data_IF_044161756167
#
_entry.id   IF_044161756167
#
_cell.length_a   1.000
_cell.length_b   1.000
_cell.length_c   1.000
_cell.angle_alpha   90.00
_cell.angle_beta   90.00
_cell.angle_gamma   90.00
#
_symmetry.space_group_name_H-M   'P 1'
#
loop_
_entity.id
_entity.type
_entity.pdbx_description
1 polymer ?
#
# COMPACT_ATOMS: atom_id res chain seq x y z
N UNK A 1 -13.80 14.57 23.44
CA UNK A 1 -14.29 13.68 23.79
C UNK A 1 -15.23 13.17 23.47
N UNK A 2 -15.77 12.14 22.92
CA UNK A 2 -16.71 12.27 21.85
C UNK A 2 -18.14 12.14 22.61
N UNK A 3 -19.16 12.82 22.00
CA UNK A 3 -20.36 12.43 22.60
C UNK A 3 -20.94 10.90 21.92
N UNK A 4 -21.55 10.43 23.38
CA UNK A 4 -22.15 9.11 22.86
C UNK A 4 -23.59 9.38 21.44
N UNK A 5 -23.49 8.85 21.08
CA UNK A 5 -24.18 8.27 19.57
C UNK A 5 -25.78 8.59 19.96
N UNK A 6 -26.41 8.78 21.17
CA UNK A 6 -28.00 8.85 21.65
C UNK A 6 -27.69 10.29 21.65
N UNK A 7 -27.22 11.56 21.72
CA UNK A 7 -27.09 12.70 21.60
C UNK A 7 -27.02 13.41 20.39
N UNK A 8 -27.32 12.47 19.61
CA UNK A 8 -27.35 12.95 18.20
C UNK A 8 -29.48 13.79 18.17
N UNK A 9 -29.18 15.32 18.13
CA UNK A 9 -30.61 15.93 18.46
C UNK A 9 -31.70 15.44 17.47
N UNK A 10 -32.40 14.85 17.81
CA UNK A 10 -33.87 14.54 17.71
C UNK A 10 -33.83 13.33 16.68
N UNK A 11 -32.91 12.07 17.10
CA UNK A 11 -32.82 10.81 16.70
C UNK A 11 -33.40 10.76 15.09
N UNK A 12 -32.55 11.70 14.15
CA UNK A 12 -32.68 11.58 12.93
C UNK A 12 -31.80 11.13 12.06
N UNK A 13 -30.98 10.29 12.68
CA UNK A 13 -30.27 9.40 12.52
C UNK A 13 -30.60 7.95 11.60
N UNK A 14 -31.30 7.61 13.00
CA UNK A 14 -31.73 6.07 12.65
C UNK A 14 -32.93 6.47 11.44
N UNK A 15 -33.58 7.52 11.23
CA UNK A 15 -35.07 7.66 10.31
C UNK A 15 -34.18 7.80 8.97
N UNK A 16 -32.76 8.22 8.69
CA UNK A 16 -32.08 8.74 7.47
C UNK A 16 -31.54 7.12 7.13
N UNK A 17 -31.04 6.37 7.97
CA UNK A 17 -29.99 5.07 7.87
C UNK A 17 -30.65 4.40 7.72
N UNK A 18 -31.68 4.07 7.87
CA UNK A 18 -32.73 2.81 8.51
C UNK A 18 -33.89 2.38 7.22
N UNK A 19 -33.98 3.26 6.01
CA UNK A 19 -35.02 2.95 5.40
C UNK A 19 -34.18 2.51 4.28
N UNK A 20 -35.20 0.98 3.94
CA UNK A 20 -35.23 -0.04 3.03
C UNK A 20 -34.81 1.01 1.44
N UNK A 21 -35.19 2.23 1.39
CA UNK A 21 -34.66 3.04 0.52
C UNK A 21 -33.60 4.17 0.19
N UNK A 22 -32.89 4.03 1.45
CA UNK A 22 -31.72 4.59 1.48
C UNK A 22 -30.31 4.45 0.96
N UNK A 23 -30.27 5.26 0.07
CA UNK A 23 -28.62 4.78 -0.79
C UNK A 23 -27.82 5.44 0.36
N UNK A 24 -27.76 6.04 1.60
CA UNK A 24 -27.00 5.96 2.50
C UNK A 24 -26.39 5.71 3.52
N UNK A 25 -26.67 4.21 3.67
CA UNK A 25 -26.23 3.60 4.99
C UNK A 25 -24.97 3.58 5.16
N UNK A 26 -24.53 3.94 6.21
CA UNK A 26 -22.65 4.36 6.73
C UNK A 26 -22.48 2.49 6.42
N UNK A 27 -21.54 2.19 5.83
CA UNK A 27 -21.31 0.95 4.81
C UNK A 27 -19.98 0.49 5.90
N UNK A 28 -19.39 1.27 6.10
CA UNK A 28 -17.64 0.95 6.28
C UNK A 28 -16.79 1.42 7.26
N UNK A 29 -16.13 0.48 8.29
CA UNK A 29 -15.08 1.96 9.64
C UNK A 29 -13.93 1.09 9.46
N UNK A 30 -12.74 1.74 9.69
CA UNK A 30 -11.52 1.09 10.20
C UNK A 30 -11.59 1.67 11.79
N UNK A 31 -11.12 0.13 11.99
CA UNK A 31 -10.75 0.26 14.02
C UNK A 31 -9.03 -0.18 14.27
N UNK A 32 -9.23 0.63 15.23
CA UNK A 32 -7.73 0.33 15.48
C UNK A 32 -7.75 0.19 16.81
N UNK A 33 -7.37 -1.41 17.75
CA UNK A 33 -7.64 -2.11 18.76
C UNK A 33 -6.25 -2.16 19.35
N UNK A 34 -5.79 -2.22 20.46
CA UNK A 34 -4.92 -2.94 21.25
C UNK A 34 -4.55 -3.13 22.36
N UNK A 35 -3.90 -3.79 23.23
CA UNK A 35 -2.95 -4.11 24.53
C UNK A 35 -1.41 -4.20 24.37
N UNK A 36 -1.46 -3.70 26.16
CA UNK A 36 0.03 -3.67 26.09
C UNK A 36 -0.16 -4.51 27.63
N UNK A 37 1.21 -5.29 28.16
CA UNK A 37 1.34 -6.12 29.36
C UNK A 37 2.65 -5.84 29.76
N UNK A 38 2.83 -5.27 30.45
CA UNK A 38 4.59 -5.16 30.87
C UNK A 38 4.79 -5.67 32.22
N UNK A 39 5.83 -6.13 32.55
CA UNK A 39 6.54 -6.67 34.19
C UNK A 39 7.86 -5.46 33.98
N UNK A 40 7.38 -5.06 35.18
CA UNK A 40 9.03 -4.37 35.52
C UNK A 40 9.60 -4.60 37.18
N UNK A 41 10.73 -4.45 37.38
CA UNK A 41 11.36 -4.96 38.45
C UNK A 41 12.80 -4.48 37.98
N UNK A 42 13.21 -4.18 39.59
CA UNK A 42 14.61 -3.54 39.78
C UNK A 42 15.71 -3.88 38.42
N UNK A 43 15.69 -2.98 37.41
CA UNK A 43 17.01 -3.53 36.30
C UNK A 43 16.76 -4.33 35.32
N UNK A 44 15.11 -4.70 35.20
CA UNK A 44 14.70 -5.80 34.03
C UNK A 44 13.00 -4.86 33.78
N UNK A 45 13.00 -4.69 32.45
CA UNK A 45 11.45 -4.20 31.65
C UNK A 45 11.74 -5.28 30.92
N UNK A 46 10.19 -5.90 30.74
CA UNK A 46 9.66 -7.00 29.87
C UNK A 46 8.15 -6.82 29.16
N UNK A 47 7.83 -6.69 28.34
CA UNK A 47 6.44 -6.27 28.03
C UNK A 47 6.19 -7.65 26.30
N UNK A 48 5.07 -6.97 26.65
CA UNK A 48 4.57 -7.93 25.14
C UNK A 48 3.47 -6.92 24.61
N UNK A 49 3.17 -5.92 23.10
CA UNK A 49 2.12 -5.29 22.47
C UNK A 49 1.32 -6.54 21.98
N UNK A 50 0.33 -6.02 21.41
CA UNK A 50 -0.59 -6.03 20.40
C UNK A 50 -1.51 -4.78 19.73
N UNK A 51 -0.86 -4.81 18.64
CA UNK A 51 -2.05 -3.46 18.02
C UNK A 51 -2.92 -4.86 16.68
N UNK A 52 -4.08 -3.80 16.47
CA UNK A 52 -4.57 -4.84 15.21
C UNK A 52 -5.54 -3.29 14.61
N UNK A 53 -5.22 -2.61 13.44
CA UNK A 53 -5.49 -2.20 12.60
C UNK A 53 -6.46 -3.10 11.30
N UNK A 54 -8.05 -3.16 11.26
CA UNK A 54 -8.76 -3.68 10.50
C UNK A 54 -10.17 -3.29 9.50
N UNK A 55 -10.56 -3.27 8.95
CA UNK A 55 -12.02 -2.87 7.97
C UNK A 55 -12.84 -3.19 8.59
N UNK A 56 -14.06 -3.19 9.00
CA UNK A 56 -15.43 -3.56 8.58
C UNK A 56 -16.33 -3.07 8.16
N UNK A 57 -17.74 -4.00 7.13
CA UNK A 57 -18.67 -3.96 6.68
C UNK A 57 -19.91 -3.81 7.59
N UNK A 58 -20.65 -2.87 7.67
CA UNK A 58 -22.26 -2.78 8.38
C UNK A 58 -23.27 -3.85 7.87
N UNK A 59 -22.56 -4.09 6.53
CA UNK A 59 -23.62 -4.87 5.71
C UNK A 59 -23.10 -6.70 5.95
N UNK A 60 -22.18 -6.97 6.59
CA UNK A 60 -21.85 -8.40 6.91
C UNK A 60 -22.11 -8.62 8.22
N UNK A 61 -22.47 -9.79 8.71
CA UNK A 61 -22.45 -10.93 10.15
C UNK A 61 -21.13 -10.48 10.78
N UNK A 62 -21.09 -10.52 12.44
CA UNK A 62 -20.16 -10.06 13.00
C UNK A 62 -19.02 -11.30 12.90
N UNK A 63 -19.58 -12.32 12.41
CA UNK A 63 -18.67 -13.69 12.75
C UNK A 63 -18.12 -12.92 10.95
N UNK A 64 -18.38 -12.41 9.91
CA UNK A 64 -17.77 -11.95 8.61
C UNK A 64 -16.75 -10.81 8.90
N UNK A 65 -17.27 -10.19 9.87
CA UNK A 65 -16.46 -9.03 10.61
C UNK A 65 -15.46 -9.08 11.59
N UNK A 66 -14.40 -10.13 11.27
CA UNK A 66 -13.25 -10.58 11.80
C UNK A 66 -12.31 -9.23 12.00
N UNK A 67 -11.18 -9.71 13.28
CA UNK A 67 -10.12 -9.00 13.65
C UNK A 67 -8.76 -8.88 12.17
N UNK A 68 -8.91 -10.31 11.04
CA UNK A 68 -8.65 -9.73 10.00
C UNK A 68 -9.21 -9.03 9.13
N UNK A 69 -10.20 -8.58 9.48
CA UNK A 69 -11.13 -7.03 8.03
C UNK A 69 -11.58 -7.97 7.31
N UNK A 70 -12.22 -7.18 6.68
CA UNK A 70 -12.71 -7.32 5.17
C UNK A 70 -12.63 -6.35 4.37
N UNK A 71 -13.21 -6.84 2.96
CA UNK A 71 -13.67 -5.58 1.84
C UNK A 71 -15.37 -5.63 1.34
N UNK A 72 -15.34 -4.30 1.34
CA UNK A 72 -16.77 -4.42 0.66
C UNK A 72 -17.49 -5.11 0.07
N UNK A 73 -18.90 -5.16 0.41
CA UNK A 73 -19.80 -6.92 0.18
C UNK A 73 -20.47 -6.31 -1.26
N UNK A 74 -19.94 -4.61 -1.87
CA UNK A 74 -20.62 -3.94 -2.80
C UNK A 74 -19.60 -3.67 -3.72
N UNK A 75 -18.35 -4.40 -3.90
CA UNK A 75 -17.04 -3.90 -4.29
C UNK A 75 -17.42 -4.74 -6.24
N UNK A 76 -16.51 -4.00 -6.67
CA UNK A 76 -16.40 -3.88 -8.77
C UNK A 76 -14.75 -4.92 -8.38
N UNK A 77 -15.23 -6.00 -9.39
CA UNK A 77 -14.29 -7.22 -9.21
C UNK A 77 -12.74 -5.87 -10.48
N UNK A 78 -11.79 -6.38 -10.13
CA UNK A 78 -10.57 -5.88 -11.20
C UNK A 78 -10.93 -6.10 -12.71
N UNK A 79 -11.03 -5.40 -13.39
CA UNK A 79 -10.87 -5.43 -14.51
C UNK A 79 -8.93 -6.06 -15.07
N UNK A 80 -8.15 -5.25 -14.80
CA UNK A 80 -6.73 -5.99 -14.73
C UNK A 80 -6.05 -6.50 -13.05
N UNK A 81 -5.32 -7.24 -13.16
CA UNK A 81 -4.32 -7.15 -12.16
C UNK A 81 -3.28 -7.14 -12.59
N UNK A 82 -2.59 -5.77 -12.30
CA UNK A 82 -1.45 -5.48 -13.02
C UNK A 82 -0.27 -5.49 -11.66
N UNK A 83 0.96 -6.68 -12.59
CA UNK A 83 2.66 -6.79 -11.97
C UNK A 83 3.62 -5.19 -12.77
N UNK A 84 3.79 -4.55 -11.40
CA UNK A 84 4.83 -4.43 -11.99
C UNK A 84 6.89 -4.36 -11.77
N UNK A 85 6.97 -5.05 -12.51
CA UNK A 85 8.82 -5.55 -12.88
C UNK A 85 9.16 -4.34 -12.35
N UNK A 86 10.41 -4.66 -11.74
CA UNK A 86 11.43 -3.21 -11.38
C UNK A 86 13.01 -4.13 -11.27
N UNK A 87 13.39 -3.63 -11.90
CA UNK A 87 14.88 -3.63 -11.20
C UNK A 87 15.36 -3.10 -9.43
N UNK A 88 15.70 -4.20 -8.43
CA UNK A 88 15.86 -3.92 -7.54
C UNK A 88 16.78 -2.88 -7.09
N UNK A 89 17.86 -2.91 -7.89
CA UNK A 89 19.24 -2.51 -7.09
C UNK A 89 19.64 -1.70 -8.50
N UNK A 90 18.92 -0.46 -9.18
CA UNK A 90 18.99 0.43 -10.48
C UNK A 90 20.13 0.54 -11.18
N UNK A 91 21.43 0.55 -9.87
CA UNK A 91 23.23 1.35 -10.64
C UNK A 91 23.76 0.17 -10.57
N UNK A 92 23.10 -0.81 -10.56
CA UNK A 92 24.44 -2.01 -10.65
C UNK A 92 24.57 -2.80 -12.09
N UNK A 93 24.16 -2.59 -13.14
CA UNK A 93 24.14 -2.76 -14.43
C UNK A 93 23.23 -3.99 -14.82
N UNK A 94 22.77 -4.36 -13.63
CA UNK A 94 22.02 -5.85 -13.56
C UNK A 94 20.44 -5.59 -13.86
N UNK A 95 19.82 -6.33 -14.83
CA UNK A 95 18.49 -5.69 -15.17
C UNK A 95 17.60 -7.11 -14.44
N UNK A 96 16.40 -6.99 -15.13
CA UNK A 96 15.43 -8.20 -14.61
C UNK A 96 14.72 -8.61 -15.86
N UNK A 97 15.13 -10.20 -15.91
CA UNK A 97 14.20 -11.20 -17.29
C UNK A 97 12.89 -11.46 -16.45
N UNK A 98 12.07 -11.33 -17.84
CA UNK A 98 10.88 -12.63 -17.25
C UNK A 98 10.34 -12.98 -18.75
N UNK A 99 9.55 -14.37 -18.17
CA UNK A 99 8.66 -15.15 -19.08
C UNK A 99 7.84 -16.10 -18.55
N UNK A 100 7.42 -16.95 -19.50
CA UNK A 100 5.56 -17.50 -18.79
C UNK A 100 4.91 -17.04 -17.72
N UNK A 101 4.77 -15.73 -18.03
CA UNK A 101 3.88 -14.84 -17.64
C UNK A 101 2.62 -15.56 -17.53
N UNK A 102 1.27 -15.79 -16.29
CA UNK A 102 0.29 -16.33 -16.50
C UNK A 102 -0.52 -16.07 -15.45
N UNK A 103 -2.13 -15.66 -15.42
CA UNK A 103 -3.02 -16.29 -14.36
C UNK A 103 -3.27 -17.36 -13.83
N UNK A 104 -3.60 -17.68 -12.53
CA UNK A 104 -3.97 -18.37 -11.95
C UNK A 104 -5.21 -18.02 -11.36
N UNK A 105 -6.56 -18.54 -12.12
CA UNK A 105 -7.76 -18.03 -11.49
C UNK A 105 -8.24 -19.13 -10.74
N UNK A 106 -8.83 -18.75 -9.17
CA UNK A 106 -9.27 -20.14 -8.51
C UNK A 106 -8.03 -20.98 -8.29
N UNK A 107 -6.56 -21.39 -8.58
CA UNK A 107 -6.13 -22.21 -8.58
C UNK A 107 -5.80 -22.72 -10.40
N UNK A 108 -6.76 -22.30 -10.86
CA UNK A 108 -6.54 -22.56 -12.50
C UNK A 108 -5.46 -21.70 -13.33
N UNK A 109 -4.50 -22.35 -13.96
CA UNK A 109 -3.86 -21.60 -14.86
C UNK A 109 -4.35 -21.21 -16.02
N UNK A 110 -4.19 -19.57 -16.31
CA UNK A 110 -5.06 -19.28 -17.71
C UNK A 110 -3.71 -18.74 -18.71
N UNK A 111 -3.24 -19.21 -19.64
CA UNK A 111 -2.01 -18.65 -20.48
C UNK A 111 -3.07 -17.23 -20.98
N UNK A 112 -2.42 -16.49 -20.98
CA UNK A 112 -2.87 -15.29 -21.73
C UNK A 112 -2.02 -14.88 -22.87
N UNK A 113 -3.01 -14.78 -23.87
CA UNK A 113 -2.67 -14.13 -25.43
C UNK A 113 -1.91 -12.98 -24.98
N UNK A 114 -0.70 -13.03 -25.75
CA UNK A 114 0.35 -11.98 -25.86
C UNK A 114 -0.21 -10.72 -26.74
N UNK A 115 -0.74 -9.66 -26.36
CA UNK A 115 -0.84 -8.55 -27.58
C UNK A 115 -1.37 -7.28 -26.65
N UNK A 116 -1.48 -6.48 -27.59
CA UNK A 116 -2.49 -5.00 -27.34
C UNK A 116 -3.98 -5.11 -26.77
N UNK A 117 -4.10 -4.61 -25.49
CA UNK A 117 -5.70 -4.87 -25.31
C UNK A 117 -6.73 -4.43 -26.66
N UNK A 118 -7.48 -5.34 -26.51
CA UNK A 118 -8.29 -5.21 -27.69
C UNK A 118 -9.82 -4.93 -26.85
N UNK A 119 -10.12 -3.65 -26.63
CA UNK A 119 -11.47 -3.27 -26.25
C UNK A 119 -13.35 -3.55 -27.28
N UNK A 120 -12.73 -4.58 -28.20
CA UNK A 120 -13.79 -5.48 -29.16
C UNK A 120 -13.99 -6.24 -28.47
N UNK A 121 -12.73 -6.76 -28.09
CA UNK A 121 -12.78 -8.68 -27.31
C UNK A 121 -12.50 -7.92 -25.57
N UNK A 122 -13.14 -7.65 -25.06
CA UNK A 122 -12.81 -7.06 -23.48
C UNK A 122 -12.75 -8.59 -22.85
N UNK A 123 -13.57 -9.79 -23.32
CA UNK A 123 -13.02 -10.86 -22.65
C UNK A 123 -12.21 -11.90 -22.60
N UNK A 124 -11.57 -11.59 -24.12
CA UNK A 124 -10.10 -11.79 -24.14
C UNK A 124 -9.20 -11.96 -22.52
N UNK A 125 -8.45 -12.75 -22.36
CA UNK A 125 -7.78 -13.03 -21.15
C UNK A 125 -6.02 -13.05 -22.46
N UNK A 126 -6.26 -11.37 -21.94
CA UNK A 126 -4.78 -10.88 -22.67
C UNK A 126 -3.91 -10.58 -22.24
N UNK A 127 -2.61 -10.76 -22.28
CA UNK A 127 -1.30 -9.98 -21.62
C UNK A 127 -0.76 -8.69 -22.53
N UNK A 128 -1.21 -7.59 -22.04
CA UNK A 128 -0.42 -5.97 -22.51
C UNK A 128 1.01 -5.97 -21.79
N UNK A 129 1.87 -5.81 -22.13
CA UNK A 129 3.01 -5.44 -21.68
C UNK A 129 3.15 -4.27 -22.02
N UNK A 130 3.44 -3.11 -21.22
CA UNK A 130 3.91 -1.35 -20.84
C UNK A 130 5.08 -1.56 -20.56
N UNK A 131 5.88 -0.56 -21.04
CA UNK A 131 7.02 0.46 -20.10
C UNK A 131 6.29 1.36 -18.86
N UNK A 132 7.35 1.20 -18.08
CA UNK A 132 7.05 1.96 -16.80
C UNK A 132 7.73 3.09 -16.76
N UNK A 133 7.57 4.18 -17.42
CA UNK A 133 8.99 5.19 -16.83
C UNK A 133 9.37 5.86 -15.73
N UNK A 134 8.16 5.36 -14.80
CA UNK A 134 8.02 6.49 -13.84
C UNK A 134 7.90 5.13 -12.38
N UNK A 135 8.51 4.90 -11.51
CA UNK A 135 8.69 4.20 -10.52
C UNK A 135 7.18 4.69 -9.23
N UNK A 136 6.74 6.03 -9.13
CA UNK A 136 6.37 7.11 -8.73
C UNK A 136 5.17 6.83 -9.06
N UNK A 137 4.41 6.09 -10.73
CA UNK A 137 3.25 5.99 -11.35
C UNK A 137 2.44 5.18 -10.58
N UNK A 138 1.29 4.96 -10.04
CA UNK A 138 0.11 3.92 -10.19
C UNK A 138 -0.35 3.63 -11.61
N UNK A 139 -0.49 2.58 -11.50
CA UNK A 139 -1.01 2.33 -12.66
C UNK A 139 -1.86 3.03 -13.71
N UNK A 140 -1.49 3.68 -14.87
CA UNK A 140 -1.89 5.02 -15.89
C UNK A 140 -3.22 4.26 -16.57
N UNK A 141 -4.11 3.96 -15.75
CA UNK A 141 -5.29 3.62 -16.52
C UNK A 141 -6.27 5.02 -16.51
N UNK A 142 -7.06 5.09 -17.94
CA UNK A 142 -7.92 5.66 -18.11
C UNK A 142 -9.13 5.45 -18.46
N UNK A 143 -9.91 6.52 -18.83
CA UNK A 143 -11.01 6.26 -19.39
C UNK A 143 -11.35 6.98 -21.02
N UNK A 144 -11.68 6.08 -21.89
CA UNK A 144 -12.01 6.78 -23.26
C UNK A 144 -13.02 7.55 -23.13
N UNK A 145 -13.24 8.07 -24.75
CA UNK A 145 -14.61 8.96 -24.82
C UNK A 145 -16.04 8.05 -24.47
N UNK A 146 -15.88 6.88 -24.91
CA UNK A 146 -16.78 5.75 -24.64
C UNK A 146 -17.12 5.40 -23.23
N UNK A 147 -16.16 6.12 -22.07
CA UNK A 147 -16.07 6.03 -20.54
C UNK A 147 -15.41 4.29 -20.09
N UNK A 148 -14.98 3.43 -21.36
CA UNK A 148 -14.27 2.63 -20.92
C UNK A 148 -13.15 2.74 -20.72
N UNK A 149 -12.37 1.96 -19.82
CA UNK A 149 -11.31 2.05 -19.68
C UNK A 149 -10.16 1.53 -20.41
N UNK A 150 -9.12 1.82 -20.81
CA UNK A 150 -8.34 1.80 -21.96
C UNK A 150 -6.42 1.54 -21.33
N UNK A 151 -5.60 0.68 -22.19
CA UNK A 151 -4.33 0.79 -21.77
C UNK A 151 -3.88 1.15 -23.09
N UNK A 152 -3.64 3.06 -22.74
CA UNK A 152 -3.13 4.27 -23.81
C UNK A 152 -1.54 3.98 -24.06
N UNK A 153 -0.88 2.84 -23.80
CA UNK A 153 0.61 2.60 -23.33
C UNK A 153 0.70 1.34 -24.26
N UNK A 154 1.46 1.24 -25.48
CA UNK A 154 1.77 0.38 -26.75
C UNK A 154 2.59 -0.75 -25.85
N UNK A 155 2.10 -1.72 -26.75
CA UNK A 155 2.50 -2.85 -26.11
C UNK A 155 3.82 -3.31 -26.46
N UNK A 156 4.66 -3.67 -25.89
CA UNK A 156 6.25 -3.73 -26.05
C UNK A 156 5.86 -5.88 -26.23
N UNK A 157 6.69 -6.04 -27.32
CA UNK A 157 6.76 -7.61 -27.34
C UNK A 157 8.07 -8.09 -27.18
N UNK A 158 7.89 -9.06 -26.91
CA UNK A 158 8.36 -9.77 -26.02
C UNK A 158 10.50 -9.84 -27.16
N UNK A 159 11.70 -10.26 -26.25
CA UNK A 159 12.24 -10.41 -27.31
C UNK A 159 12.53 -11.78 -28.31
N UNK A 160 13.29 -11.83 -29.53
CA UNK A 160 13.48 -13.36 -30.32
C UNK A 160 13.64 -14.49 -29.02
N UNK A 161 14.15 -14.31 -27.97
CA UNK A 161 14.70 -15.67 -27.10
C UNK A 161 12.84 -15.78 -26.21
N UNK A 162 12.57 -14.86 -25.93
CA UNK A 162 10.98 -15.05 -25.44
C UNK A 162 10.98 -14.59 -23.96
N UNK A 163 11.66 -13.98 -23.65
CA UNK A 163 11.60 -13.13 -22.53
C UNK A 163 11.08 -11.31 -22.11
N UNK A 164 10.67 -10.96 -21.65
CA UNK A 164 10.66 -9.20 -21.47
C UNK A 164 11.91 -8.84 -20.58
N UNK A 165 12.88 -8.02 -20.51
CA UNK A 165 13.80 -7.13 -20.17
C UNK A 165 13.80 -6.19 -19.46
N UNK A 166 13.95 -5.65 -18.67
CA UNK A 166 14.18 -4.24 -17.94
C UNK A 166 15.18 -4.10 -16.72
N UNK A 167 15.83 -2.71 -16.90
CA UNK A 167 16.92 -2.36 -16.11
C UNK A 167 16.82 -1.20 -15.61
N UNK A 168 17.63 -0.69 -14.42
CA UNK A 168 17.50 1.07 -14.01
C UNK A 168 16.35 1.17 -13.32
N UNK A 169 16.02 2.44 -13.81
CA UNK A 169 14.95 2.90 -13.14
C UNK A 169 13.82 2.97 -14.04
N UNK A 170 13.58 2.35 -15.44
CA UNK A 170 12.84 1.55 -16.29
C UNK A 170 12.04 0.76 -15.30
N UNK A 171 10.93 0.43 -15.59
CA UNK A 171 9.92 -0.61 -15.32
C UNK A 171 9.22 -1.46 -16.03
N UNK A 172 8.41 -2.70 -16.40
CA UNK A 172 7.58 -3.43 -16.62
C UNK A 172 6.57 -3.38 -16.28
N UNK A 173 5.08 -2.86 -16.45
CA UNK A 173 3.63 -3.41 -16.56
C UNK A 173 2.88 -3.94 -17.20
N UNK A 174 2.59 -5.73 -16.13
CA UNK A 174 2.11 -6.57 -17.37
C UNK A 174 0.82 -6.72 -16.46
N UNK A 175 -0.26 -6.22 -17.61
CA UNK A 175 -1.29 -6.09 -17.32
C UNK A 175 -2.19 -7.30 -17.72
N UNK A 176 -2.53 -8.12 -16.45
CA UNK A 176 -3.53 -9.34 -16.95
C UNK A 176 -5.03 -9.04 -16.98
N UNK A 177 -5.46 -9.35 -18.12
CA UNK A 177 -7.07 -9.21 -18.16
C UNK A 177 -7.41 -10.29 -17.32
N UNK A 178 -8.42 -9.54 -16.17
CA UNK A 178 -9.18 -10.73 -15.67
C UNK A 178 -10.21 -10.99 -16.21
N UNK A 179 -10.83 -12.13 -16.68
CA UNK A 179 -12.70 -12.38 -17.76
C UNK A 179 -13.41 -12.08 -16.53
N UNK A 180 -14.45 -11.28 -16.86
CA UNK A 180 -15.97 -11.60 -16.43
C UNK A 180 -16.14 -12.60 -16.37
N UNK A 181 -16.70 -13.18 -15.56
CA UNK A 181 -17.52 -14.28 -15.17
C UNK A 181 -18.90 -14.04 -14.96
N UNK A 182 -19.29 -14.31 -15.94
CA UNK A 182 -20.95 -13.91 -16.20
C UNK A 182 -21.55 -15.37 -15.36
N UNK A 183 -22.47 -14.49 -14.33
CA UNK A 183 -23.09 -15.36 -13.24
C UNK A 183 -23.48 -15.22 -12.09
N UNK A 184 -24.58 -15.16 -11.95
CA UNK A 184 -25.19 -14.67 -10.45
C UNK A 184 -24.63 -14.71 -9.38
N UNK A 185 -25.20 -13.93 -8.15
CA UNK A 185 -24.73 -14.41 -6.51
C UNK A 185 -24.76 -15.42 -6.06
N UNK A 186 -24.59 -16.44 -6.44
CA UNK A 186 -24.94 -17.79 -6.22
C UNK A 186 -23.36 -18.90 -7.13
N UNK A 187 -23.01 -18.06 -8.12
CA UNK A 187 -22.41 -19.07 -8.92
C UNK A 187 -21.39 -19.46 -8.57
N UNK A 188 -20.68 -20.66 -8.46
CA UNK A 188 -18.91 -21.60 -8.18
C UNK A 188 -17.92 -21.12 -9.19
N UNK A 189 -18.31 -20.22 -10.17
CA UNK A 189 -17.44 -19.72 -11.32
C UNK A 189 -16.98 -18.77 -10.96
N UNK A 190 -17.71 -17.67 -10.18
CA UNK A 190 -16.98 -16.09 -9.76
C UNK A 190 -15.23 -16.48 -9.31
N UNK A 191 -14.25 -15.42 -9.20
CA UNK A 191 -12.93 -15.15 -9.04
C UNK A 191 -13.04 -15.29 -7.84
N UNK A 192 -12.41 -16.29 -6.94
CA UNK A 192 -12.21 -15.93 -5.66
C UNK A 192 -10.96 -15.49 -5.15
N UNK A 193 -10.30 -16.22 -6.00
CA UNK A 193 -8.05 -15.88 -5.71
C UNK A 193 -7.71 -15.53 -7.22
N UNK A 194 -6.46 -14.74 -7.16
CA UNK A 194 -5.72 -14.32 -8.38
C UNK A 194 -4.43 -14.45 -8.10
N UNK A 195 -3.78 -15.16 -8.49
CA UNK A 195 -1.88 -15.44 -8.21
C UNK A 195 -1.43 -15.03 -9.83
N UNK A 196 -0.67 -14.48 -9.97
CA UNK A 196 0.13 -14.12 -11.15
C UNK A 196 1.44 -15.49 -10.40
N UNK A 197 1.71 -16.07 -11.55
CA UNK A 197 2.70 -17.17 -11.56
C UNK A 197 3.54 -16.50 -13.23
N UNK A 198 5.22 -16.09 -12.75
CA UNK A 198 5.83 -16.00 -14.16
C UNK A 198 7.24 -16.65 -13.41
N UNK A 199 8.13 -17.02 -14.33
CA UNK A 199 9.44 -17.31 -14.86
C UNK A 199 10.52 -15.50 -14.36
N UNK A 200 11.24 -15.44 -13.17
CA UNK A 200 12.22 -14.22 -13.43
C UNK A 200 13.45 -14.71 -13.33
N UNK A 201 14.51 -13.95 -13.44
CA UNK A 201 15.51 -14.16 -13.42
C UNK A 201 16.32 -12.49 -13.21
N UNK A 202 17.47 -12.29 -12.23
CA UNK A 202 17.82 -10.95 -11.47
C UNK A 202 17.69 -10.52 -10.56
N UNK A 203 17.94 -9.32 -10.50
CA UNK A 203 17.34 -8.68 -8.99
C UNK A 203 16.17 -7.93 -9.00
N UNK A 204 15.23 -9.00 -8.73
CA UNK A 204 13.61 -7.78 -8.80
C UNK A 204 13.07 -7.47 -8.02
N UNK A 205 12.20 -6.85 -8.21
CA UNK A 205 11.42 -6.33 -6.93
C UNK A 205 9.92 -6.65 -8.43
N UNK A 206 8.62 -7.40 -7.38
CA UNK A 206 7.33 -7.23 -7.98
C UNK A 206 6.21 -7.12 -7.53
N UNK A 207 6.03 -6.34 -7.73
CA UNK A 207 4.90 -5.22 -7.26
C UNK A 207 3.53 -5.34 -8.06
N UNK A 208 2.68 -5.60 -7.16
CA UNK A 208 1.40 -5.61 -7.29
C UNK A 208 0.54 -4.59 -7.53
N UNK A 209 -0.54 -4.35 -8.31
CA UNK A 209 -1.57 -3.18 -8.22
C UNK A 209 -3.16 -4.15 -9.03
N UNK A 210 -4.25 -3.57 -8.79
CA UNK A 210 -5.30 -3.90 -9.62
C UNK A 210 -5.78 -2.74 -10.38
N UNK A 211 -6.58 -2.70 -11.68
CA UNK A 211 -7.44 -1.38 -12.12
C UNK A 211 -8.55 -2.03 -12.32
N UNK A 212 -9.96 -1.10 -11.97
CA UNK A 212 -11.26 -2.08 -12.03
C UNK A 212 -11.96 -0.79 -12.14
N UNK A 213 -13.37 -0.91 -12.62
CA UNK A 213 -14.25 0.07 -13.26
C UNK A 213 -14.58 0.99 -12.22
N UNK A 214 -13.61 1.65 -11.16
CA UNK A 214 -14.24 2.47 -10.16
C UNK A 214 -14.79 3.78 -10.92
N UNK A 215 -15.16 4.78 -9.66
CA UNK A 215 -16.03 6.17 -10.03
C UNK A 215 -14.41 6.77 -9.56
N UNK A 216 -13.76 6.74 -9.09
CA UNK A 216 -12.25 7.47 -9.36
C UNK A 216 -11.75 7.98 -10.25
N UNK A 217 -10.94 9.04 -10.11
CA UNK A 217 -10.55 9.56 -11.57
C UNK A 217 -9.78 8.66 -11.81
N UNK A 218 -8.84 7.88 -10.98
CA UNK A 218 -7.79 6.81 -11.18
C UNK A 218 -8.04 5.66 -10.68
N UNK A 219 -8.82 4.69 -11.63
CA UNK A 219 -9.79 3.69 -10.79
C UNK A 219 -8.48 2.07 -10.71
N UNK A 220 -7.51 2.83 -9.69
CA UNK A 220 -6.30 1.65 -9.89
C UNK A 220 -6.23 1.78 -8.21
N UNK A 221 -4.93 0.69 -7.26
CA UNK A 221 -4.86 0.99 -6.24
C UNK A 221 -3.14 1.20 -6.08
N UNK A 222 -2.79 1.70 -5.18
CA UNK A 222 -1.36 1.62 -5.18
C UNK A 222 -0.93 0.12 -5.07
N UNK A 223 0.55 0.03 -5.72
CA UNK A 223 1.66 -0.76 -5.48
C UNK A 223 1.79 -1.09 -4.53
N UNK A 224 1.97 -2.68 -4.21
CA UNK A 224 2.61 -3.06 -3.14
C UNK A 224 3.46 -4.26 -3.73
N UNK A 225 4.91 -4.66 -2.96
CA UNK A 225 5.90 -5.46 -3.10
C UNK A 225 5.14 -6.93 -2.63
N UNK A 226 4.94 -8.09 -3.38
CA UNK A 226 5.09 -9.14 -3.37
C UNK A 226 6.11 -9.98 -3.73
N UNK A 227 6.44 -10.05 -4.38
CA UNK A 227 7.70 -10.81 -4.21
C UNK A 227 9.39 -9.55 -4.52
N UNK A 228 10.62 -10.36 -3.81
CA UNK A 228 11.98 -9.52 -4.21
C UNK A 228 12.84 -10.55 -4.40
N UNK A 229 14.22 -10.48 -4.78
CA UNK A 229 15.08 -10.88 -4.94
C UNK A 229 15.57 -10.82 -3.58
N UNK A 230 16.32 -12.21 -3.10
CA UNK A 230 17.04 -12.47 -1.78
C UNK A 230 18.82 -11.61 -2.42
N UNK A 231 19.24 -10.77 -2.11
CA UNK A 231 20.39 -10.26 -2.37
C UNK A 231 20.52 -9.57 -3.98
N UNK A 232 21.47 -9.34 -4.45
CA UNK A 232 21.53 -8.57 -5.84
C UNK A 232 22.42 -9.80 -6.74
N UNK A 233 21.00 -10.59 -7.36
CA UNK A 233 21.60 -11.84 -8.04
C UNK A 233 22.36 -11.33 -9.62
N UNK A 234 23.23 -11.40 -10.43
CA UNK A 234 23.78 -11.00 -11.70
C UNK A 234 23.62 -12.20 -12.45
N UNK A 235 23.41 -13.51 -12.42
CA UNK A 235 22.88 -13.87 -13.52
C UNK A 235 21.61 -14.06 -13.94
N UNK A 236 21.43 -13.56 -15.36
CA UNK A 236 20.03 -13.22 -15.93
C UNK A 236 19.62 -14.76 -16.71
N UNK A 237 20.74 -15.25 -16.44
CA UNK A 237 19.65 -17.00 -17.12
C UNK A 237 19.48 -17.91 -16.34
N UNK A 238 19.60 -17.32 -15.04
CA UNK A 238 19.15 -18.40 -13.76
C UNK A 238 17.81 -18.24 -13.48
N UNK A 239 16.74 -18.55 -14.21
CA UNK A 239 15.44 -18.65 -14.00
C UNK A 239 14.64 -19.32 -12.97
N UNK A 240 13.71 -18.45 -11.97
CA UNK A 240 13.01 -19.26 -11.04
C UNK A 240 11.96 -18.82 -11.26
N UNK A 241 10.72 -20.04 -10.94
CA UNK A 241 9.30 -19.55 -11.11
C UNK A 241 9.00 -18.89 -9.34
N UNK A 242 8.21 -17.79 -9.76
CA UNK A 242 7.61 -16.98 -8.65
C UNK A 242 6.46 -16.89 -8.72
N UNK A 243 5.49 -17.05 -7.66
CA UNK A 243 4.01 -17.15 -7.66
C UNK A 243 3.64 -15.92 -6.73
N UNK A 244 2.76 -14.93 -6.99
CA UNK A 244 2.20 -14.33 -6.34
C UNK A 244 0.78 -13.67 -6.09
N UNK A 245 0.26 -13.94 -5.18
CA UNK A 245 -1.04 -13.71 -4.50
C UNK A 245 -1.64 -12.16 -4.84
N UNK A 246 -2.63 -12.11 -5.80
CA UNK A 246 -3.41 -10.57 -5.67
C UNK A 246 -4.29 -10.47 -4.14
N UNK A 247 -4.30 -9.53 -3.28
CA UNK A 247 -5.52 -8.82 -3.01
C UNK A 247 -4.82 -7.20 -2.46
N UNK A 248 -6.31 -6.67 -2.11
CA UNK A 248 -6.52 -5.43 -1.21
C UNK A 248 -6.10 -6.33 0.34
N UNK A 249 -5.62 -5.22 0.83
CA UNK A 249 -5.39 -4.87 2.07
C UNK A 249 -6.93 -5.09 3.19
N UNK A 250 -7.18 -5.46 4.33
CA UNK A 250 -8.09 -6.55 4.63
C UNK A 250 -8.18 -5.36 6.78
N UNK A 251 -6.68 -5.75 6.55
CA UNK A 251 -6.36 -5.67 8.55
C UNK A 251 -4.57 -5.38 8.61
N UNK A 252 -4.59 -5.33 9.13
CA UNK A 252 -2.54 -5.71 10.12
C UNK A 252 -3.03 -5.75 11.29
N UNK A 253 -2.03 -6.98 11.33
CA UNK A 253 -1.72 -7.06 13.18
C UNK A 253 -0.10 -6.71 13.30
N UNK A 254 0.03 -6.06 14.47
CA UNK A 254 1.65 -6.39 14.89
C UNK A 254 1.49 -6.83 16.34
N UNK A 255 2.38 -7.58 16.29
CA UNK A 255 2.85 -7.95 17.70
C UNK A 255 4.16 -8.09 18.50
N UNK A 256 4.54 -7.31 19.32
CA UNK A 256 5.94 -6.53 19.54
C UNK A 256 6.27 -7.61 21.01
N UNK A 257 7.37 -7.74 21.10
CA UNK A 257 7.94 -8.45 22.34
C UNK A 257 9.03 -7.28 22.95
N UNK A 258 9.12 -6.69 24.26
CA UNK A 258 10.44 -6.05 24.16
C UNK A 258 11.23 -6.77 25.56
N UNK A 259 12.44 -6.66 25.58
CA UNK A 259 13.31 -7.08 26.96
C UNK A 259 14.89 -5.94 26.83
N UNK A 260 14.33 -5.06 28.06
CA UNK A 260 15.12 -4.32 28.68
C UNK A 260 16.19 -4.41 29.71
N UNK A 261 17.28 -5.00 30.34
CA UNK A 261 18.23 -4.98 31.07
C UNK A 261 19.26 -4.12 31.85
N UNK A 262 18.73 -3.66 32.73
CA UNK A 262 20.32 -2.62 33.33
C UNK A 262 20.26 -3.55 34.74
N UNK A 263 21.39 -4.32 35.11
CA UNK A 263 21.94 -4.37 35.88
C UNK A 263 23.89 -4.62 36.21
N UNK A 264 24.55 -4.23 36.58
CA UNK A 264 26.05 -4.36 37.57
C UNK A 264 26.83 -3.67 36.33
N UNK A 265 26.18 -2.68 35.45
CA UNK A 265 26.77 -2.04 34.50
C UNK A 265 26.42 -2.91 33.13
N UNK A 266 25.84 -3.89 33.17
CA UNK A 266 24.97 -4.27 31.66
C UNK A 266 24.11 -3.56 30.93
N UNK A 267 23.76 -2.71 29.99
CA UNK A 267 22.56 -2.42 29.73
C UNK A 267 22.12 -3.07 28.44
N UNK A 268 20.99 -3.85 28.26
CA UNK A 268 20.36 -4.56 26.93
C UNK A 268 19.08 -3.69 26.42
N UNK A 269 19.15 -3.24 25.97
CA UNK A 269 17.79 -2.92 25.28
C UNK A 269 17.78 -3.80 23.73
N UNK A 270 16.50 -4.37 23.88
CA UNK A 270 15.88 -4.88 22.58
C UNK A 270 14.57 -4.93 22.18
N UNK A 271 14.09 -5.27 20.90
CA UNK A 271 12.60 -5.37 20.69
C UNK A 271 12.59 -6.43 19.15
N UNK A 272 11.43 -7.02 19.33
CA UNK A 272 11.24 -7.97 18.35
C UNK A 272 9.52 -7.35 17.88
N UNK A 273 9.71 -7.69 16.76
CA UNK A 273 7.77 -7.40 16.20
C UNK A 273 7.60 -8.21 15.07
N UNK A 274 6.81 -9.06 15.52
CA UNK A 274 6.10 -9.84 14.34
C UNK A 274 4.77 -8.99 13.31
N UNK A 275 5.26 -8.83 12.40
CA UNK A 275 3.99 -8.32 11.40
C UNK A 275 2.99 -8.98 11.00
N UNK A 276 1.46 -8.91 10.70
CA UNK A 276 0.97 -9.65 9.76
C UNK A 276 -0.18 -8.63 9.06
N UNK A 277 -0.03 -9.07 7.69
CA UNK A 277 -1.10 -8.41 6.72
C UNK A 277 -1.89 -8.84 5.99
N UNK A 278 -2.94 -8.74 6.60
CA UNK A 278 -4.31 -9.86 6.06
C UNK A 278 -4.74 -9.08 4.87
N UNK A 279 -4.99 -9.52 3.65
CA UNK A 279 -5.21 -9.20 1.90
C UNK A 279 -6.44 -10.37 2.13
N UNK A 280 -7.20 -9.67 0.99
CA UNK A 280 -8.30 -10.38 -0.09
C UNK A 280 -8.65 -10.12 -1.31
N UNK A 281 -9.06 -11.04 -2.40
CA UNK A 281 -9.21 -10.06 -3.60
C UNK A 281 -10.61 -9.24 -3.66
N UNK A 282 -10.74 -8.71 -3.90
CA UNK A 282 -11.83 -7.54 -4.34
C UNK A 282 -12.95 -8.40 -5.61
N UNK A 283 -14.01 -9.55 -5.01
CA UNK A 283 -14.43 -10.36 -6.43
C UNK A 283 -15.69 -9.78 -6.21
N UNK A 284 -16.68 -9.40 -6.94
CA UNK A 284 -17.98 -9.35 -7.39
C UNK A 284 -18.69 -9.85 -6.16
N UNK A 285 -19.51 -8.80 -5.46
CA UNK A 285 -20.80 -9.36 -4.33
C UNK A 285 -20.49 -10.45 -3.76
N UNK A 286 -19.98 -10.93 -2.80
CA UNK A 286 -19.90 -11.87 -1.80
C UNK A 286 -19.64 -11.28 -0.10
N UNK A 287 -20.25 -12.28 0.48
CA UNK A 287 -20.08 -11.95 1.91
C UNK A 287 -19.03 -12.51 2.81
N UNK A 288 -18.38 -13.90 2.07
CA UNK A 288 -17.38 -14.71 2.76
C UNK A 288 -15.82 -14.02 1.44
N UNK A 289 -15.11 -14.23 2.37
CA UNK A 289 -13.24 -13.91 1.19
C UNK A 289 -12.75 -14.82 1.84
N UNK A 290 -11.57 -15.06 0.60
CA UNK A 290 -10.18 -16.35 0.50
C UNK A 290 -9.41 -15.45 1.46
N UNK A 291 -9.40 -15.04 2.54
CA UNK A 291 -8.08 -14.38 2.88
C UNK A 291 -6.82 -15.20 3.21
N UNK A 292 -5.56 -14.41 3.10
CA UNK A 292 -4.30 -14.31 3.19
C UNK A 292 -3.83 -13.57 3.89
N UNK A 293 -2.19 -14.00 4.24
CA UNK A 293 -1.43 -12.95 5.15
C UNK A 293 -0.31 -13.05 4.78
N UNK A 294 0.61 -11.62 4.74
CA UNK A 294 1.84 -11.97 4.27
C UNK A 294 2.61 -11.58 5.61
N UNK A 295 3.61 -11.89 6.08
CA UNK A 295 4.41 -12.05 7.34
C UNK A 295 5.50 -11.20 7.28
N UNK A 296 5.77 -9.98 7.88
CA UNK A 296 7.45 -9.99 8.47
C UNK A 296 7.29 -9.51 9.77
N UNK A 297 8.85 -9.07 9.78
CA UNK A 297 9.48 -9.26 11.06
C UNK A 297 10.85 -7.84 11.05
N UNK A 298 10.50 -7.13 12.08
CA UNK A 298 11.50 -6.40 12.96
C UNK A 298 12.51 -6.63 14.22
N UNK A 299 13.12 -6.33 14.24
CA UNK A 299 14.15 -6.19 15.63
C UNK A 299 15.28 -5.72 15.52
N UNK A 300 15.53 -4.94 16.85
CA UNK A 300 16.73 -4.54 17.01
C UNK A 300 17.53 -4.78 18.13
N UNK A 301 18.62 -4.99 18.41
CA UNK A 301 19.55 -5.53 20.01
C UNK A 301 20.46 -3.95 20.11
N UNK A 302 20.38 -3.71 21.06
CA UNK A 302 21.52 -3.00 21.68
C UNK A 302 22.16 -3.66 22.98
N UNK A 303 23.16 -3.54 22.86
CA UNK A 303 23.96 -4.24 23.98
C UNK A 303 25.47 -3.16 24.82
N UNK A 304 25.73 -2.58 25.64
CA UNK A 304 26.48 -1.75 26.46
C UNK A 304 27.35 -2.86 27.54
N UNK A 305 28.21 -2.15 27.93
CA UNK A 305 28.97 -2.83 29.18
C UNK A 305 29.73 -2.08 29.50
N UNK A 306 29.63 -1.36 30.89
CA UNK A 306 30.49 -0.77 31.85
C UNK A 306 31.60 -1.40 32.63
N UNK A 307 32.87 -0.83 32.40
CA UNK A 307 33.80 -1.24 33.56
C UNK A 307 34.45 -0.57 34.12
N UNK A 308 33.65 0.42 35.62
CA UNK A 308 34.52 1.45 35.80
C UNK A 308 34.61 2.59 34.83
N UNK A 309 35.56 3.22 34.97
CA UNK A 309 36.15 4.51 33.16
C UNK A 309 36.07 3.48 32.06
N UNK A 310 35.66 2.74 31.73
CA UNK A 310 35.43 2.38 30.23
C UNK A 310 34.12 1.79 29.83
N UNK A 311 33.91 1.82 28.61
CA UNK A 311 32.59 1.19 28.61
C UNK A 311 33.00 0.97 27.02
N UNK A 312 32.05 -0.09 26.53
CA UNK A 312 31.97 -0.99 24.67
C UNK A 312 30.51 -1.42 24.59
N UNK A 313 30.07 -0.95 23.93
CA UNK A 313 28.64 -1.27 23.55
C UNK A 313 28.77 -1.36 21.77
N UNK A 314 27.45 -1.89 21.21
CA UNK A 314 27.13 -2.19 19.76
C UNK A 314 25.72 -2.38 19.80
N UNK A 315 25.46 -2.50 18.38
CA UNK A 315 23.80 -1.98 17.95
C UNK A 315 24.35 -3.49 16.93
N UNK A 316 22.75 -4.16 16.72
CA UNK A 316 22.26 -5.02 15.13
C UNK A 316 20.95 -4.58 15.14
N UNK A 317 20.45 -4.36 14.47
CA UNK A 317 18.77 -4.73 13.95
C UNK A 317 18.53 -5.12 12.16
N UNK A 318 17.62 -5.59 12.21
CA UNK A 318 17.18 -5.68 11.08
C UNK A 318 15.29 -5.88 10.92
N UNK A 319 14.90 -5.26 9.68
CA UNK A 319 13.73 -5.10 8.70
C UNK A 319 13.33 -5.69 7.81
N UNK A 320 12.33 -6.39 7.20
CA UNK A 320 11.92 -7.36 6.58
C UNK A 320 11.64 -5.95 5.76
N UNK A 321 11.78 -6.07 4.39
CA UNK A 321 11.59 -4.83 3.31
C UNK A 321 9.53 -4.97 3.44
N UNK A 322 8.99 -5.52 3.34
CA UNK A 322 7.96 -6.04 3.36
C UNK A 322 6.76 -5.32 4.53
N UNK A 323 7.95 -5.13 6.15
CA UNK A 323 7.63 -4.48 7.07
C UNK A 323 7.13 -3.05 6.95
N UNK A 324 5.67 -3.24 7.40
CA UNK A 324 4.96 -1.62 7.53
C UNK A 324 4.04 -1.58 8.40
N UNK A 325 4.01 -0.29 8.95
CA UNK A 325 2.56 -0.02 9.88
C UNK A 325 1.31 0.33 9.74
N UNK A 326 1.24 0.89 8.15
CA UNK A 326 0.10 1.31 7.42
C UNK A 326 -1.33 0.57 7.51
N UNK A 327 -2.05 0.68 7.20
CA UNK A 327 -3.17 -0.12 6.91
C UNK A 327 -4.06 1.02 5.43
N UNK A 328 -3.50 0.15 4.46
CA UNK A 328 -3.91 0.77 3.22
C UNK A 328 -5.15 0.71 2.63
N UNK A 329 -6.69 1.63 2.55
CA UNK A 329 -8.02 1.25 2.63
C UNK A 329 -8.09 1.71 1.11
N UNK A 330 -8.57 1.14 -0.04
CA UNK A 330 -9.29 1.74 -0.95
C UNK A 330 -10.61 2.24 -0.79
N UNK A 331 -11.69 2.91 -0.81
CA UNK A 331 -12.88 3.51 -0.79
C UNK A 331 -12.69 3.89 -2.66
N UNK A 332 -13.34 2.98 -3.65
CA UNK A 332 -14.33 3.51 -4.64
C UNK A 332 -14.60 5.29 -5.33
N UNK A 333 -15.55 5.43 -4.06
CA UNK A 333 -16.05 6.99 -4.59
C UNK A 333 -15.63 7.95 -3.14
N UNK A 334 -14.94 7.32 -2.57
CA UNK A 334 -14.39 8.25 -1.10
C UNK A 334 -15.62 8.43 -0.16
N UNK A 335 -17.22 8.10 -0.46
CA UNK A 335 -18.14 8.83 0.60
C UNK A 335 -18.48 8.52 1.62
N UNK A 336 -17.92 6.76 1.84
CA UNK A 336 -17.69 6.44 3.49
C UNK A 336 -17.09 7.29 4.12
N UNK A 337 -16.57 8.42 3.80
CA UNK A 337 -15.08 9.09 4.72
C UNK A 337 -15.91 10.82 4.51
N UNK A 338 -16.43 11.26 3.63
CA UNK A 338 -16.57 12.82 3.59
C UNK A 338 -18.14 13.37 2.78
N UNK A 339 -18.78 12.39 2.65
CA UNK A 339 -19.91 13.23 2.37
C UNK A 339 -21.29 12.38 2.56
N UNK A 340 -21.65 13.33 3.92
CA UNK A 340 -22.72 14.01 4.74
C UNK A 340 -22.79 15.35 5.03
N UNK A 341 -24.55 15.57 5.14
CA UNK A 341 -24.53 17.63 5.75
C UNK A 341 -24.52 16.74 7.32
N UNK A 342 -24.04 15.53 7.77
CA UNK A 342 -23.29 15.37 9.29
C UNK A 342 -22.33 15.15 9.04
N UNK A 343 -21.56 14.91 8.34
CA UNK A 343 -20.03 14.69 7.99
C UNK A 343 -19.31 15.62 8.72
N UNK A 344 -18.97 15.97 9.99
CA UNK A 344 -17.91 17.04 10.44
C UNK A 344 -17.04 17.21 9.72
N UNK A 345 -16.63 16.60 8.18
CA UNK A 345 -15.68 16.57 7.34
C UNK A 345 -16.62 17.55 5.83
N UNK A 346 -16.37 18.52 5.32
CA UNK A 346 -16.27 18.76 4.24
C UNK A 346 -15.46 18.13 3.18
N UNK A 347 -15.92 17.60 1.88
CA UNK A 347 -15.13 17.22 0.91
C UNK A 347 -13.97 17.89 0.57
N UNK A 348 -12.51 17.50 0.82
CA UNK A 348 -11.46 18.01 0.07
C UNK A 348 -11.52 18.53 -1.32
N UNK A 349 -11.77 19.50 -1.70
CA UNK A 349 -11.29 19.92 -2.86
C UNK A 349 -9.89 19.67 -3.25
N UNK A 350 -9.03 19.24 -2.40
CA UNK A 350 -7.26 18.92 -2.38
C UNK A 350 -7.86 17.67 -1.63
N UNK A 351 -7.44 16.08 -1.69
CA UNK A 351 -7.30 14.61 -1.22
C UNK A 351 -6.13 15.26 -1.85
N UNK A 352 -4.71 15.01 -0.38
CA UNK A 352 -3.76 14.39 -0.50
C UNK A 352 -3.04 13.13 -0.99
N UNK A 353 -3.12 12.43 -1.77
CA UNK A 353 -2.55 10.97 -1.81
C UNK A 353 -1.15 11.13 -1.37
N UNK A 354 -0.37 10.54 -0.04
CA UNK A 354 0.45 10.30 -0.04
C UNK A 354 1.60 9.74 -1.10
N UNK A 355 1.51 8.68 -1.54
CA UNK A 355 1.64 7.96 -2.16
C UNK A 355 1.43 8.53 -4.24
N UNK A 356 0.59 9.44 -4.38
CA UNK A 356 0.63 10.05 -5.77
C UNK A 356 0.92 11.37 -6.13
N UNK A 357 1.93 11.20 -6.94
CA UNK A 357 2.69 12.36 -7.13
C UNK A 357 1.78 13.19 -8.06
N UNK A 358 2.00 14.60 -7.56
CA UNK A 358 1.25 15.66 -8.10
C UNK A 358 1.24 15.66 -9.53
N UNK A 359 2.06 15.34 -10.27
CA UNK A 359 1.47 15.14 -11.64
C UNK A 359 2.42 13.62 -12.04
N UNK A 360 1.91 12.84 -13.49
CA UNK A 360 2.43 11.65 -13.92
C UNK A 360 1.76 12.09 -15.65
N UNK A 361 3.33 11.50 -16.34
CA UNK A 361 3.59 12.40 -17.78
C UNK A 361 3.35 13.92 -18.41
N UNK A 362 3.51 14.48 -17.09
CA UNK A 362 2.82 16.15 -17.66
C UNK A 362 1.26 16.61 -16.63
N UNK A 363 0.58 15.44 -16.77
CA UNK A 363 -0.57 15.39 -16.36
C UNK A 363 -0.89 15.74 -14.92
N UNK A 364 -2.06 16.46 -14.32
CA UNK A 364 -1.94 15.99 -13.12
C UNK A 364 -2.40 14.56 -12.36
N UNK A 365 -2.09 13.76 -11.54
CA UNK A 365 -2.52 12.51 -11.05
C UNK A 365 -3.85 12.50 -10.52
N UNK A 366 -4.87 11.98 -11.09
CA UNK A 366 -5.98 11.72 -10.58
C UNK A 366 -5.74 11.50 -9.21
N UNK A 367 -6.51 11.10 -8.74
CA UNK A 367 -6.48 10.40 -6.87
C UNK A 367 -7.26 9.21 -7.69
N UNK A 368 -6.72 8.16 -6.64
CA UNK A 368 -7.67 6.79 -6.68
C UNK A 368 -8.74 6.78 -5.52
N UNK A 369 -8.72 7.38 -4.71
CA UNK A 369 -9.30 7.40 -3.34
C UNK A 369 -9.05 6.28 -2.30
N UNK A 370 -7.75 6.58 -2.47
CA UNK A 370 -6.78 4.89 -0.98
C UNK A 370 -6.77 6.43 -0.25
N UNK A 371 -7.07 5.89 1.04
CA UNK A 371 -6.90 6.25 2.62
C UNK A 371 -5.52 5.58 3.57
N UNK A 372 -4.67 5.90 3.94
CA UNK A 372 -3.48 5.32 4.74
C UNK A 372 -4.22 5.75 6.04
N UNK A 373 -4.14 4.51 6.66
CA UNK A 373 -3.78 4.62 7.82
C UNK A 373 -2.92 4.14 9.10
N UNK A 374 -2.22 5.00 9.77
CA UNK A 374 -0.58 4.59 10.15
C UNK A 374 -1.01 3.72 11.47
N UNK A 375 -0.10 2.93 11.91
CA UNK A 375 -0.47 2.46 13.81
C UNK A 375 0.58 3.47 15.07
N UNK A 376 1.72 4.04 14.10
CA UNK A 376 2.92 4.80 14.12
C UNK A 376 2.96 5.44 13.41
N UNK A 377 2.25 6.87 13.77
CA UNK A 377 3.47 8.58 12.62
C UNK A 377 4.47 8.39 13.54
N UNK A 378 5.99 8.81 13.29
CA UNK A 378 6.50 9.75 13.81
C UNK A 378 6.22 10.63 14.51
N UNK A 379 6.60 11.32 15.32
CA UNK A 379 6.87 12.60 16.18
C UNK A 379 7.63 12.88 16.19
N UNK A 380 9.09 13.20 15.39
CA UNK A 380 10.78 13.59 15.36
C UNK A 380 10.72 14.82 15.27
N UNK A 381 10.06 15.48 15.04
CA UNK A 381 9.76 17.08 15.04
C UNK A 381 9.09 17.45 16.85
N UNK A 382 8.82 16.73 17.39
CA UNK A 382 8.02 16.58 18.87
C UNK A 382 6.27 17.78 18.94
N UNK A 383 6.64 18.01 17.62
CA UNK A 383 5.33 18.63 17.66
C UNK A 383 3.77 17.73 18.36
N UNK A 384 2.88 18.38 18.40
CA UNK A 384 1.64 17.26 18.76
C UNK A 384 0.78 16.76 17.35
N UNK A 385 1.38 16.93 16.07
CA UNK A 385 0.53 16.41 14.82
C UNK A 385 1.37 15.35 14.15
N UNK A 386 0.78 14.22 13.20
CA UNK A 386 0.95 13.43 12.67
C UNK A 386 1.59 13.69 11.36
N UNK A 387 2.77 13.37 10.64
CA UNK A 387 2.95 13.50 9.75
C UNK A 387 2.39 13.78 8.40
N UNK A 388 1.58 12.56 8.67
CA UNK A 388 0.21 12.41 7.70
C UNK A 388 -1.10 12.47 8.07
N UNK A 389 -1.67 13.57 7.29
CA UNK A 389 -3.17 13.76 8.04
C UNK A 389 -3.80 13.54 6.87
N UNK A 390 -4.81 12.43 7.34
CA UNK A 390 -6.22 12.17 5.95
C UNK A 390 -7.00 13.56 6.06
N UNK A 391 -7.11 14.15 6.84
CA UNK A 391 -8.27 15.46 7.55
C UNK A 391 -7.62 16.57 7.21
N UNK A 392 -8.33 17.49 6.69
CA UNK A 392 -7.42 18.69 6.32
C UNK A 392 -8.08 19.67 7.77
N UNK A 393 -7.10 20.25 8.44
CA UNK A 393 -6.61 21.68 9.33
C UNK A 393 -7.64 22.56 8.84
N UNK A 394 -8.62 23.20 9.59
CA UNK A 394 -9.89 24.39 9.38
C UNK A 394 -9.04 25.38 8.63
N UNK A 395 -10.11 26.07 7.39
CA UNK A 395 -9.83 26.96 7.04
C UNK A 395 -9.48 28.00 7.37
N UNK A 396 -7.63 28.22 7.15
CA UNK A 396 -7.49 29.54 6.99
C UNK A 396 -7.62 29.79 5.64
N UNK A 397 -8.13 31.11 5.68
CA UNK A 397 -8.10 31.93 4.24
C UNK A 397 -6.79 32.37 3.63
N UNK A 398 -6.08 32.42 4.20
CA UNK A 398 -4.91 33.41 4.01
C UNK A 398 -3.86 32.08 3.19
N UNK A 399 -3.69 30.96 4.02
CA UNK A 399 -2.98 29.70 3.46
C UNK A 399 -3.68 28.35 2.60
N UNK A 400 -5.06 28.93 2.46
CA UNK A 400 -6.33 27.98 1.58
C UNK A 400 -6.08 26.35 2.42
N UNK A 401 -5.95 26.02 3.84
CA UNK A 401 -6.33 25.61 4.60
C UNK A 401 -5.20 23.78 3.69
N UNK A 402 -4.02 24.56 3.56
CA UNK A 402 -3.25 23.46 2.87
C UNK A 402 -2.62 22.65 2.90
N UNK A 403 -2.46 22.36 4.74
CA UNK A 403 -1.88 21.33 5.31
C UNK A 403 -2.40 19.54 5.92
N UNK A 404 -2.45 18.98 4.74
CA UNK A 404 -2.74 17.42 4.71
C UNK A 404 -1.39 16.35 4.82
N UNK A 405 -0.34 16.94 5.00
CA UNK A 405 0.69 16.90 5.71
C UNK A 405 1.27 17.82 6.72
N UNK A 406 2.30 17.85 7.17
CA UNK A 406 2.82 18.44 8.28
C UNK A 406 4.47 19.40 7.57
N UNK A 407 3.22 21.07 7.49
CA UNK A 407 4.17 22.00 6.78
C UNK A 407 5.96 22.05 7.19
N UNK A 408 5.81 21.43 8.30
CA UNK A 408 7.01 21.84 8.98
C UNK A 408 8.02 20.83 9.05
N UNK A 409 7.93 19.64 8.80
CA UNK A 409 8.40 18.83 8.06
C UNK A 409 9.62 18.78 9.08
N UNK A 410 10.02 17.27 9.16
CA UNK A 410 11.65 16.89 10.23
C UNK A 410 12.93 16.59 9.25
N UNK A 411 14.10 17.17 9.34
CA UNK A 411 15.00 16.58 8.90
C UNK A 411 16.20 16.51 9.38
N UNK A 412 16.12 15.62 10.69
CA UNK A 412 16.91 15.43 11.41
C UNK A 412 18.17 14.77 10.62
N UNK A 413 19.24 15.31 10.48
CA UNK A 413 20.46 15.14 9.26
C UNK A 413 19.98 15.58 7.80
N UNK A 414 19.27 15.37 7.10
CA UNK A 414 18.54 16.08 6.24
C UNK A 414 18.11 17.42 5.99
N UNK A 415 18.62 18.76 6.45
CA UNK A 415 18.07 19.80 6.62
C UNK A 415 19.20 20.48 6.78
N UNK A 416 20.44 20.62 5.84
CA UNK A 416 22.09 20.83 6.79
C UNK A 416 22.16 22.10 6.32
N UNK A 417 21.61 23.19 5.73
CA UNK A 417 21.35 24.39 5.47
C UNK A 417 20.33 25.32 6.56
N UNK A 418 19.41 24.29 7.15
CA UNK A 418 18.19 24.68 8.36
C UNK A 418 17.16 25.39 7.74
N UNK A 419 17.18 25.18 6.10
CA UNK A 419 16.24 26.14 5.61
C UNK A 419 14.43 25.84 5.58
N UNK A 420 14.33 24.19 6.79
CA UNK A 420 13.15 23.85 6.93
C UNK A 420 12.31 22.59 5.92
N UNK A 421 13.34 22.76 5.17
CA UNK A 421 13.08 21.59 3.80
C UNK A 421 13.99 20.72 3.91
N UNK A 422 13.82 19.65 3.69
CA UNK A 422 14.55 18.16 2.99
C UNK A 422 15.30 19.17 2.01
N UNK A 423 16.88 18.81 2.03
CA UNK A 423 17.95 18.47 1.25
C UNK A 423 17.81 17.03 -0.10
N UNK A 424 16.32 16.57 0.59
CA UNK A 424 16.61 15.12 -0.47
C UNK A 424 15.40 15.29 -1.80
N UNK A 425 14.22 16.88 -1.46
CA UNK A 425 13.50 17.15 -2.58
C UNK A 425 13.49 18.36 -2.31
N UNK A 426 14.76 19.11 -2.51
CA UNK A 426 14.64 21.14 -2.58
C UNK A 426 13.31 21.72 -3.15
N UNK A 427 12.84 20.66 -4.70
CA UNK A 427 12.16 21.22 -5.16
C UNK A 427 10.93 21.17 -5.36
N UNK A 428 10.38 20.36 -3.75
CA UNK A 428 9.00 19.70 -3.31
C UNK A 428 7.94 19.28 -4.25
N UNK A 429 8.85 18.14 -5.23
CA UNK A 429 8.02 17.68 -6.48
C UNK A 429 7.88 16.06 -6.25
N UNK A 430 8.16 15.53 -4.72
CA UNK A 430 7.72 14.57 -4.02
C UNK A 430 8.44 13.36 -5.51
N UNK A 431 9.19 13.29 -5.61
CA UNK A 431 10.22 12.70 -6.39
C UNK A 431 11.88 13.03 -5.59
N UNK A 432 12.19 12.22 -4.86
CA UNK A 432 13.90 12.33 -4.25
C UNK A 432 14.68 12.59 -4.90
N UNK A 433 15.09 13.87 -4.73
CA UNK A 433 16.66 14.66 -5.53
C UNK A 433 17.27 13.45 -6.09
N UNK A 434 17.94 12.56 -5.36
CA UNK A 434 18.47 11.51 -5.68
C UNK A 434 18.00 10.42 -6.83
N UNK A 435 16.84 10.58 -6.80
CA UNK A 435 15.90 9.78 -8.62
C UNK A 435 15.63 11.13 -9.63
N UNK A 436 16.38 12.56 -9.06
CA UNK A 436 16.68 13.13 -10.68
C UNK A 436 17.32 13.21 -11.26
N UNK A 437 17.30 13.42 -12.10
CA UNK A 437 18.95 12.96 -12.93
C UNK A 437 18.86 15.18 -13.38
N UNK A 438 20.14 15.68 -12.16
CA UNK A 438 20.73 16.77 -12.88
C UNK A 438 21.44 17.28 -11.42
N UNK A 439 22.74 17.03 -11.77
CA UNK A 439 24.02 17.58 -11.22
C UNK A 439 23.60 18.23 -9.51
N UNK A 440 23.82 17.39 -8.63
CA UNK A 440 24.59 18.23 -7.44
C UNK A 440 25.17 17.25 -6.44
N UNK A 441 25.75 17.51 -5.63
CA UNK A 441 26.66 17.22 -4.85
C UNK A 441 26.61 15.80 -4.22
N UNK A 442 27.23 15.08 -3.97
CA UNK A 442 27.19 13.82 -3.31
C UNK A 442 26.53 13.93 -1.78
N UNK A 443 25.40 13.18 -1.94
CA UNK A 443 25.14 12.77 -0.82
C UNK A 443 25.38 11.40 -0.72
N UNK A 444 26.33 10.77 0.27
CA UNK A 444 26.21 9.36 0.68
C UNK A 444 25.09 8.82 1.35
N UNK A 445 24.86 7.83 0.69
CA UNK A 445 23.91 6.98 2.04
C UNK A 445 24.76 6.33 3.07
N UNK A 446 23.95 7.38 4.26
CA UNK A 446 24.34 6.52 5.89
C UNK A 446 23.30 5.92 6.56
#
# INVERSE_FOLDING_TARGET
IDKPIYEAVQNNDHRTHGQEGSQFIPRWATYLLGADLRTQLQGLDMGFSWVNQFRTDSLRDLNENSFKGTLPSLGQAPEWVVVRVIDQNPDDEVGVRIRDAALLLNGRRIVPQLGPYDKLNPDRATLTVTIDPDLAVIPPARRDNSNELVIEAPHVDPTPQGFYETEGLEGLLLWFKVPEFSGGLADSNAVRRVEVELDVSGDYALQLSEVFNGASSNPATYFYTAAQSEGTPDNLGNFKRVRVRYGRQTGRTLLGAHFNLDVRGWMVHSEFVRNFNFRAYPGAVRRSLDLFDEQTNAWYVNARRDWGGFSLGGEAFSIDGGYSTALNVQDDDLRSYYQFLSSPFTYPTNFHEPLLPGFVGGDRAGPTNTIDFHTVDDNDDKDQYPDSFYLRRTTDLQTGGRFIEDPDGVFPGLDADLNGRPDINENNNQIPDYYEPFLLYDVNPD
#
